data_IF_881662557035
#
_entry.id   IF_881662557035
#
_cell.length_a   1.000
_cell.length_b   1.000
_cell.length_c   1.000
_cell.angle_alpha   90.00
_cell.angle_beta   90.00
_cell.angle_gamma   90.00
#
_symmetry.space_group_name_H-M   'P 1'
#
loop_
_entity.id
_entity.type
_entity.pdbx_description
1 polymer ?
#
# COMPACT_ATOMS: atom_id res chain seq x y z
N UNK A 1 15.67 -29.64 54.31
CA UNK A 1 16.33 -29.06 53.15
C UNK A 1 15.45 -29.56 51.57
N UNK A 2 14.89 -30.94 51.62
CA UNK A 2 14.51 -31.16 50.41
C UNK A 2 13.56 -30.82 49.73
N UNK A 3 12.11 -30.75 50.95
CA UNK A 3 10.67 -29.93 50.63
C UNK A 3 10.84 -28.72 50.44
N UNK A 4 12.06 -28.04 51.25
CA UNK A 4 11.99 -26.43 50.61
C UNK A 4 12.06 -26.22 48.94
N UNK A 5 13.25 -26.73 48.97
CA UNK A 5 13.98 -26.69 47.72
C UNK A 5 12.73 -26.85 46.80
N UNK A 6 12.03 -27.70 46.97
CA UNK A 6 10.57 -28.37 45.71
C UNK A 6 9.73 -26.96 45.80
N UNK A 7 9.70 -26.66 47.06
CA UNK A 7 8.60 -25.16 47.25
C UNK A 7 9.04 -24.04 46.63
N UNK A 8 10.74 -23.77 46.41
CA UNK A 8 11.19 -22.71 45.90
C UNK A 8 11.29 -22.78 44.40
N UNK A 9 11.64 -23.81 44.34
CA UNK A 9 11.75 -24.00 42.35
C UNK A 9 10.39 -23.72 41.40
N UNK A 10 8.94 -24.74 42.98
CA UNK A 10 7.59 -24.09 41.95
C UNK A 10 7.32 -22.60 42.23
N UNK A 11 7.77 -22.12 42.57
CA UNK A 11 7.84 -20.75 42.87
C UNK A 11 8.34 -19.81 41.80
N UNK A 12 9.56 -20.11 41.42
CA UNK A 12 10.72 -19.54 40.88
C UNK A 12 9.94 -20.12 39.09
N UNK A 13 9.50 -21.06 39.07
CA UNK A 13 8.54 -21.58 37.99
C UNK A 13 7.37 -20.53 37.48
N UNK A 14 6.72 -20.45 38.42
CA UNK A 14 5.60 -19.54 38.27
C UNK A 14 5.67 -18.18 38.31
N UNK A 15 6.64 -17.69 38.57
CA UNK A 15 7.18 -15.75 38.34
C UNK A 15 8.10 -16.47 36.90
N UNK A 16 8.43 -16.94 36.46
CA UNK A 16 9.11 -17.27 35.56
C UNK A 16 8.25 -17.29 34.00
N UNK A 17 7.15 -17.92 34.29
CA UNK A 17 5.56 -17.82 33.38
C UNK A 17 5.28 -16.87 32.96
N UNK A 18 5.16 -16.10 34.04
CA UNK A 18 4.57 -14.86 34.08
C UNK A 18 5.15 -13.51 33.88
N UNK A 19 6.79 -13.39 33.60
CA UNK A 19 7.45 -12.19 33.59
C UNK A 19 7.89 -11.67 32.16
N UNK A 20 7.57 -12.15 31.37
CA UNK A 20 8.00 -12.04 29.80
C UNK A 20 6.59 -11.65 29.18
N UNK A 21 5.35 -11.25 29.60
CA UNK A 21 4.15 -11.60 28.57
C UNK A 21 3.74 -10.06 27.55
N UNK A 22 4.22 -9.36 28.56
CA UNK A 22 4.51 -7.86 27.27
C UNK A 22 5.44 -7.97 26.10
N UNK A 23 6.55 -8.80 25.87
CA UNK A 23 7.73 -8.52 25.35
C UNK A 23 6.88 -8.90 23.49
N UNK A 24 5.67 -9.59 23.48
CA UNK A 24 4.82 -9.76 22.27
C UNK A 24 4.22 -8.55 21.90
N UNK A 25 3.68 -7.50 22.86
CA UNK A 25 3.08 -6.39 22.30
C UNK A 25 4.02 -5.43 22.32
N UNK A 26 4.64 -5.42 20.72
CA UNK A 26 5.38 -4.71 20.06
C UNK A 26 4.52 -3.63 19.09
N UNK A 27 4.83 -2.36 20.06
CA UNK A 27 3.58 -1.61 19.27
C UNK A 27 4.60 -0.52 18.41
N UNK A 28 4.33 -0.65 16.62
CA UNK A 28 5.07 -0.13 15.79
C UNK A 28 4.83 1.63 16.01
N UNK A 29 6.05 1.96 17.03
CA UNK A 29 5.09 4.19 17.02
C UNK A 29 5.26 4.75 15.52
N UNK A 30 5.74 3.84 14.60
CA UNK A 30 5.72 4.45 13.49
C UNK A 30 4.56 4.66 12.56
N UNK A 31 3.96 3.39 12.93
CA UNK A 31 2.75 2.88 11.72
C UNK A 31 1.05 3.86 12.85
N UNK A 32 0.35 3.97 12.10
CA UNK A 32 -1.06 4.68 12.58
C UNK A 32 -1.48 3.56 12.94
N UNK A 33 -2.22 3.46 14.04
CA UNK A 33 -2.96 2.57 14.16
C UNK A 33 -4.57 2.09 13.40
N UNK A 34 -5.38 1.48 13.26
CA UNK A 34 -6.84 2.05 12.72
C UNK A 34 -7.67 2.17 13.80
N UNK A 35 -7.34 2.07 15.14
CA UNK A 35 -7.89 2.83 16.29
C UNK A 35 -7.75 4.17 17.02
N UNK A 36 -7.00 4.23 16.26
CA UNK A 36 -6.38 5.50 16.87
C UNK A 36 -6.83 6.62 15.47
N UNK A 37 -7.04 6.82 14.05
CA UNK A 37 -7.26 7.20 12.64
C UNK A 37 -8.55 7.29 12.43
N UNK A 38 -8.88 8.38 12.33
CA UNK A 38 -10.37 8.76 11.54
C UNK A 38 -11.74 9.69 13.04
N UNK A 39 -10.28 9.92 13.91
CA UNK A 39 -11.67 10.02 14.94
C UNK A 39 -11.53 12.42 15.13
N UNK A 40 -10.48 12.64 14.55
CA UNK A 40 -10.42 13.76 14.23
C UNK A 40 -10.56 14.73 12.45
N UNK A 41 -11.45 15.69 12.50
CA UNK A 41 -11.39 16.38 11.11
C UNK A 41 -10.36 16.52 10.63
N UNK A 42 -8.80 16.85 11.27
CA UNK A 42 -7.47 16.45 10.60
C UNK A 42 -6.82 15.13 10.02
N UNK A 43 -7.57 13.52 10.66
CA UNK A 43 -7.43 12.51 10.02
C UNK A 43 -8.72 12.40 8.81
N UNK A 44 -9.80 13.44 8.81
CA UNK A 44 -10.88 13.18 7.60
C UNK A 44 -9.89 13.60 6.17
N UNK A 45 -9.49 15.20 6.80
CA UNK A 45 -8.96 15.58 5.56
C UNK A 45 -7.00 15.33 5.30
N UNK A 46 -6.69 13.86 6.14
CA UNK A 46 -5.47 13.51 5.63
C UNK A 46 -6.33 12.29 4.60
N UNK A 47 -7.54 11.64 5.49
CA UNK A 47 -8.19 10.56 4.34
C UNK A 47 -8.41 10.98 2.73
N UNK A 48 -8.40 11.91 2.71
CA UNK A 48 -9.52 12.60 1.57
C UNK A 48 -8.16 13.22 0.78
N UNK A 49 -7.28 14.04 1.19
CA UNK A 49 -6.02 13.87 0.49
C UNK A 49 -5.48 12.72 -0.09
N UNK A 50 -5.07 11.38 0.94
CA UNK A 50 -4.94 9.80 0.82
C UNK A 50 -5.97 9.61 -1.02
N UNK A 51 -6.84 9.93 -1.09
CA UNK A 51 -7.68 8.95 -1.80
C UNK A 51 -7.77 10.04 -3.18
N UNK A 52 -7.22 11.43 -2.82
CA UNK A 52 -6.97 12.24 -4.50
C UNK A 52 -5.74 11.96 -4.74
N UNK A 53 -4.81 12.01 -3.82
CA UNK A 53 -2.87 12.04 -4.21
C UNK A 53 -3.10 10.41 -5.35
N UNK A 54 -3.75 9.61 -5.11
CA UNK A 54 -3.71 8.58 -6.19
C UNK A 54 -4.03 9.10 -8.09
N UNK A 55 -5.25 9.97 -7.94
CA UNK A 55 -5.27 10.47 -9.02
C UNK A 55 -4.35 11.48 -10.08
N UNK A 56 -3.52 12.40 -8.98
CA UNK A 56 -2.42 13.30 -9.52
C UNK A 56 -1.44 12.48 -10.47
N UNK A 57 -0.80 10.76 -9.50
CA UNK A 57 0.07 10.07 -10.32
C UNK A 57 -0.32 10.01 -11.52
N UNK A 58 0.84 9.83 -12.22
CA UNK A 58 0.59 9.19 -13.60
C UNK A 58 0.11 7.52 -13.67
N UNK A 59 -0.81 7.29 -14.67
CA UNK A 59 -1.20 5.78 -14.62
C UNK A 59 -3.11 5.70 -15.24
N UNK A 60 -3.78 5.19 -14.70
CA UNK A 60 -4.93 5.30 -14.68
C UNK A 60 -6.07 6.58 -15.21
N UNK A 61 -5.74 7.59 -13.81
CA UNK A 61 -6.47 8.48 -14.41
C UNK A 61 -5.58 9.83 -14.80
N UNK A 62 -4.37 9.59 -14.72
CA UNK A 62 -4.03 10.57 -15.30
C UNK A 62 -2.68 10.73 -16.18
N UNK A 63 -2.58 11.35 -17.45
CA UNK A 63 -1.49 11.10 -18.81
C UNK A 63 -1.93 10.34 -19.25
N UNK A 64 -1.71 8.51 -19.06
CA UNK A 64 -1.56 7.87 -19.47
C UNK A 64 -2.93 6.66 -20.20
N UNK A 65 -3.44 6.52 -18.69
CA UNK A 65 -4.90 6.03 -19.58
C UNK A 65 -5.61 6.63 -20.29
N UNK A 66 -6.07 7.92 -20.08
CA UNK A 66 -7.23 8.77 -20.21
C UNK A 66 -6.33 9.09 -21.91
N UNK A 67 -5.30 9.31 -22.46
CA UNK A 67 -4.94 9.55 -23.20
C UNK A 67 -4.52 8.79 -24.71
N UNK A 68 -4.60 7.54 -24.21
CA UNK A 68 -4.35 6.02 -24.48
C UNK A 68 -6.02 5.74 -24.92
N UNK A 69 -7.00 6.01 -24.78
CA UNK A 69 -8.48 6.00 -25.10
C UNK A 69 -8.67 7.20 -26.02
N UNK A 70 -8.35 8.48 -25.58
CA UNK A 70 -8.90 9.48 -26.43
C UNK A 70 -8.22 9.70 -27.95
N UNK A 71 -6.72 8.88 -27.85
CA UNK A 71 -6.16 8.89 -29.47
C UNK A 71 -6.26 7.96 -30.31
N UNK A 72 -7.08 6.71 -29.31
CA UNK A 72 -7.69 5.69 -30.39
C UNK A 72 -8.46 5.71 -31.13
N UNK A 73 -9.35 7.21 -30.95
CA UNK A 73 -10.16 7.07 -32.49
C UNK A 73 -9.60 8.49 -33.02
N UNK A 74 -9.86 9.04 -33.67
CA UNK A 74 -10.06 10.30 -34.77
C UNK A 74 -10.16 11.62 -34.19
N UNK A 75 -10.76 11.84 -32.71
CA UNK A 75 -10.94 13.20 -32.36
C UNK A 75 -9.84 13.58 -31.94
N UNK A 76 -8.44 13.05 -31.25
CA UNK A 76 -7.64 13.79 -31.07
C UNK A 76 -6.08 13.29 -31.60
N UNK A 77 -5.09 14.01 -32.00
CA UNK A 77 -3.66 14.10 -32.63
C UNK A 77 -3.08 14.49 -31.36
N UNK A 78 -1.86 13.62 -30.55
CA UNK A 78 -0.90 14.15 -30.02
C UNK A 78 0.53 13.86 -30.57
N UNK A 79 1.52 14.50 -30.26
CA UNK A 79 2.98 13.86 -30.48
C UNK A 79 3.63 12.35 -29.64
N UNK A 80 3.53 12.64 -28.60
CA UNK A 80 3.54 11.34 -28.21
C UNK A 80 2.71 10.30 -28.40
N UNK A 81 2.00 10.64 -29.49
CA UNK A 81 1.21 8.89 -29.69
C UNK A 81 2.11 7.91 -30.43
N UNK A 82 2.97 8.91 -31.06
CA UNK A 82 4.06 7.83 -31.84
C UNK A 82 4.65 6.86 -30.94
N UNK A 83 4.71 6.72 -29.71
CA UNK A 83 4.67 5.96 -28.65
C UNK A 83 3.80 5.28 -28.01
N UNK A 84 2.15 4.74 -28.80
CA UNK A 84 1.53 4.34 -28.28
C UNK A 84 1.43 3.09 -29.48
N UNK A 85 1.57 3.83 -30.71
CA UNK A 85 1.20 3.11 -31.78
C UNK A 85 1.66 1.44 -31.79
N UNK A 86 2.57 1.27 -31.25
CA UNK A 86 2.98 -0.60 -30.89
C UNK A 86 2.13 -1.55 -30.33
N UNK A 87 1.75 -0.87 -29.30
CA UNK A 87 0.48 -0.85 -28.21
C UNK A 87 -0.64 -1.42 -28.74
N UNK A 88 -1.23 -0.32 -29.71
CA UNK A 88 -2.85 -0.18 -30.42
C UNK A 88 -2.94 -1.14 -31.75
N UNK A 89 -1.55 -1.52 -31.60
CA UNK A 89 -1.64 -2.78 -32.77
C UNK A 89 -2.18 -4.10 -31.98
N UNK A 90 -3.59 -4.65 -32.35
CA UNK A 90 -4.06 -5.44 -32.08
C UNK A 90 -3.18 -6.81 -31.87
N UNK A 91 -1.56 -6.89 -32.38
CA UNK A 91 -1.13 -8.46 -32.22
C UNK A 91 0.05 -7.88 -31.11
N UNK A 92 0.00 -6.71 -30.63
CA UNK A 92 0.84 -6.38 -29.61
C UNK A 92 1.37 -7.29 -28.53
N UNK A 93 2.54 -7.68 -28.33
CA UNK A 93 3.22 -8.88 -27.47
C UNK A 93 2.84 -8.77 -26.04
N UNK A 94 2.53 -7.47 -25.62
CA UNK A 94 2.12 -7.25 -24.10
C UNK A 94 3.29 -7.09 -23.35
N UNK A 95 4.40 -6.44 -23.93
CA UNK A 95 5.84 -6.25 -23.38
C UNK A 95 6.17 -4.68 -23.43
N UNK A 96 5.52 -3.87 -24.21
CA UNK A 96 5.58 -2.46 -23.81
C UNK A 96 4.86 -2.02 -22.80
N UNK A 97 6.14 -1.42 -22.27
CA UNK A 97 6.00 -0.43 -20.88
C UNK A 97 4.94 0.49 -21.26
N UNK A 98 4.93 1.27 -22.18
CA UNK A 98 4.03 2.64 -22.04
C UNK A 98 2.11 1.90 -22.29
N UNK A 99 2.27 0.80 -22.74
CA UNK A 99 0.64 0.27 -22.96
C UNK A 99 0.34 -1.00 -22.02
N UNK A 100 1.32 -1.86 -21.57
CA UNK A 100 1.37 -2.81 -20.68
C UNK A 100 0.99 -2.45 -19.61
N UNK A 101 2.19 -1.43 -19.01
CA UNK A 101 2.68 -1.19 -17.26
C UNK A 101 2.22 0.40 -16.98
N UNK A 102 2.55 1.83 -17.12
CA UNK A 102 1.91 2.96 -17.69
C UNK A 102 0.80 3.48 -16.87
N UNK A 103 -0.30 2.22 -18.03
CA UNK A 103 -1.50 2.72 -17.46
C UNK A 103 -1.91 2.56 -16.21
N UNK A 104 -1.19 1.61 -15.44
CA UNK A 104 -1.21 0.82 -14.01
C UNK A 104 -0.23 1.06 -13.17
N UNK A 105 0.42 2.04 -13.07
CA UNK A 105 1.66 2.63 -12.14
C UNK A 105 1.45 3.85 -10.98
N UNK A 106 0.12 3.75 -10.98
CA UNK A 106 -0.64 4.93 -10.62
C UNK A 106 -0.67 4.35 -8.77
#
# INVERSE_FOLDING_TARGET
MKKFNIIFTALLLIVGLNACNDQLDVVNPNNQTTYEFGNTEADLQEAVIACYNRIRLEGSFARVGYTLDAVRGDEVWNSSQQWYVEYDNLNSLGNTGIGDEWPWRD
#
